data_IF_242642448167
#
_entry.id   IF_242642448167
#
_cell.length_a   1.000
_cell.length_b   1.000
_cell.length_c   1.000
_cell.angle_alpha   90.00
_cell.angle_beta   90.00
_cell.angle_gamma   90.00
#
_symmetry.space_group_name_H-M   'P 1'
#
loop_
_entity.id
_entity.type
_entity.pdbx_description
1 polymer ?
#
# COMPACT_ATOMS: atom_id res chain seq x y z
N UNK A 1 36.08 15.04 4.65
CA UNK A 1 35.22 14.14 5.11
C UNK A 1 34.23 13.41 3.92
N UNK A 2 35.26 12.40 3.04
CA UNK A 2 34.11 12.14 2.06
C UNK A 2 32.52 11.59 2.51
N UNK A 3 31.83 12.25 1.78
CA UNK A 3 30.27 11.73 1.54
C UNK A 3 30.13 10.39 0.80
N UNK A 4 29.42 9.57 1.66
CA UNK A 4 29.13 8.25 0.92
C UNK A 4 28.45 8.48 -0.23
N UNK A 5 28.70 7.86 -1.46
CA UNK A 5 27.45 7.67 -2.66
C UNK A 5 26.59 6.86 -2.48
N UNK A 6 25.81 7.34 -2.11
CA UNK A 6 24.26 6.12 -2.66
C UNK A 6 24.38 6.15 -3.84
N UNK A 7 25.04 4.41 -4.33
CA UNK A 7 24.51 4.32 -5.80
C UNK A 7 23.63 3.52 -6.00
N UNK A 8 22.30 4.77 -6.47
CA UNK A 8 20.86 3.85 -7.04
C UNK A 8 21.06 3.30 -8.66
N UNK A 9 22.16 3.53 -9.18
CA UNK A 9 21.98 2.80 -10.79
C UNK A 9 22.24 1.20 -10.19
N UNK A 10 23.57 1.02 -9.85
CA UNK A 10 23.59 -0.31 -8.86
C UNK A 10 22.60 -0.89 -8.43
N UNK A 11 22.20 0.13 -7.61
CA UNK A 11 20.79 -0.57 -7.48
C UNK A 11 19.36 -1.01 -8.05
N UNK A 12 19.40 -0.28 -9.04
CA UNK A 12 18.33 -0.76 -9.97
C UNK A 12 19.35 -2.25 -11.13
N UNK A 13 20.61 -2.00 -11.48
CA UNK A 13 21.15 -2.70 -12.20
C UNK A 13 20.87 -4.15 -11.49
N UNK A 14 20.99 -4.19 -10.24
CA UNK A 14 21.40 -5.43 -9.68
C UNK A 14 20.00 -6.31 -9.07
N UNK A 15 19.00 -4.90 -8.95
CA UNK A 15 17.61 -5.14 -8.96
C UNK A 15 16.61 -5.26 -9.78
N UNK A 16 16.15 -6.64 -10.46
CA UNK A 16 15.60 -6.46 -11.86
C UNK A 16 14.26 -5.85 -11.78
N UNK A 17 13.18 -6.51 -10.26
CA UNK A 17 12.30 -6.18 -10.00
C UNK A 17 12.13 -4.26 -9.88
N UNK A 18 12.97 -3.65 -8.95
CA UNK A 18 12.93 -2.12 -9.23
C UNK A 18 13.55 -1.46 -10.69
N UNK A 19 14.41 -2.18 -11.42
CA UNK A 19 14.36 -1.40 -12.77
C UNK A 19 13.36 -2.05 -13.67
N UNK A 20 12.42 -3.23 -13.92
CA UNK A 20 11.12 -3.16 -14.34
C UNK A 20 10.07 -2.20 -14.30
N UNK A 21 10.48 -1.24 -13.01
CA UNK A 21 9.27 -0.07 -12.58
C UNK A 21 10.16 1.18 -12.85
N UNK A 22 11.28 0.91 -13.82
CA UNK A 22 11.52 2.70 -14.50
C UNK A 22 10.65 3.00 -15.64
N UNK A 23 10.21 4.39 -15.57
CA UNK A 23 9.53 4.68 -16.61
C UNK A 23 10.59 5.05 -17.64
N UNK A 24 10.61 4.93 -18.77
CA UNK A 24 11.76 5.96 -19.44
C UNK A 24 13.88 5.41 -19.47
N UNK A 25 13.18 4.42 -18.39
CA UNK A 25 14.57 4.43 -17.43
C UNK A 25 15.44 5.03 -16.79
N UNK A 26 14.41 5.46 -16.44
CA UNK A 26 15.15 6.85 -14.89
C UNK A 26 13.98 7.21 -14.10
N UNK A 27 12.31 7.01 -14.60
CA UNK A 27 11.59 7.67 -14.00
C UNK A 27 10.99 6.88 -13.32
N UNK A 28 11.15 6.79 -11.66
CA UNK A 28 10.96 5.56 -10.83
C UNK A 28 9.33 5.61 -10.54
N UNK A 29 8.66 4.59 -10.87
CA UNK A 29 6.69 4.36 -10.43
C UNK A 29 6.99 3.97 -9.01
N UNK A 30 5.57 4.07 -8.49
CA UNK A 30 5.43 3.69 -6.89
C UNK A 30 6.00 2.68 -6.52
N UNK A 31 6.43 1.40 -7.09
CA UNK A 31 7.05 0.60 -6.52
C UNK A 31 8.77 0.76 -6.29
N UNK A 32 9.11 1.28 -7.43
CA UNK A 32 10.77 1.36 -7.69
C UNK A 32 11.06 2.73 -6.28
N UNK A 33 9.64 3.57 -6.55
CA UNK A 33 10.08 4.58 -5.20
C UNK A 33 10.15 3.64 -3.55
N UNK A 34 9.30 3.12 -3.19
CA UNK A 34 9.50 2.30 -2.44
C UNK A 34 10.61 1.43 -2.06
N UNK A 35 10.95 0.92 -2.77
CA UNK A 35 12.10 0.58 -2.65
C UNK A 35 13.77 0.90 -2.79
N UNK A 36 13.52 2.44 -3.25
CA UNK A 36 14.34 3.37 -3.24
C UNK A 36 14.88 3.89 -1.79
N UNK A 37 13.23 4.23 -1.11
CA UNK A 37 13.55 4.67 -0.24
C UNK A 37 13.92 3.66 1.08
N UNK A 38 13.44 2.91 1.22
CA UNK A 38 14.12 2.09 2.20
C UNK A 38 15.93 1.24 1.57
N UNK A 39 16.48 1.32 0.84
CA UNK A 39 17.43 1.46 0.75
C UNK A 39 18.16 2.56 1.20
N UNK A 40 17.55 3.82 0.41
CA UNK A 40 18.08 5.28 1.06
C UNK A 40 18.31 5.40 2.76
N UNK A 41 17.01 5.06 3.45
CA UNK A 41 16.79 4.86 4.68
C UNK A 41 17.92 3.67 5.49
N UNK A 42 18.17 2.74 4.83
CA UNK A 42 18.82 2.06 5.06
C UNK A 42 20.93 2.58 5.14
N UNK A 43 21.27 3.16 3.93
CA UNK A 43 22.29 3.97 4.11
C UNK A 43 22.94 4.80 4.59
N UNK A 44 21.45 5.44 5.13
CA UNK A 44 21.59 6.83 5.96
C UNK A 44 21.53 6.85 7.41
N UNK A 45 20.74 5.63 7.83
CA UNK A 45 20.84 4.60 9.12
C UNK A 45 22.37 4.31 9.34
N UNK A 46 22.88 3.35 8.48
CA UNK A 46 24.21 3.34 8.78
C UNK A 46 25.66 3.78 8.92
N UNK A 47 24.99 5.10 8.20
CA UNK A 47 26.05 6.65 7.89
C UNK A 47 25.80 7.18 9.74
N UNK A 48 24.48 7.37 10.13
CA UNK A 48 24.18 7.67 11.95
C UNK A 48 24.62 7.04 12.95
N UNK A 49 25.07 5.83 12.48
CA UNK A 49 25.34 4.71 13.38
C UNK A 49 24.26 4.42 13.86
N UNK A 50 23.27 4.05 13.68
CA UNK A 50 22.17 3.79 14.14
C UNK A 50 22.05 1.91 14.06
N UNK A 51 22.13 1.18 14.69
CA UNK A 51 22.06 -0.04 14.90
C UNK A 51 20.70 -1.28 15.12
N UNK A 52 20.61 -2.11 14.56
CA UNK A 52 19.72 -2.96 14.77
C UNK A 52 18.40 -2.72 14.19
N UNK A 53 18.37 -1.88 12.79
CA UNK A 53 17.44 -1.30 12.24
C UNK A 53 17.14 -2.31 11.04
N UNK A 54 15.26 -2.61 10.40
CA UNK A 54 15.36 -4.00 9.30
C UNK A 54 15.83 -3.21 8.13
N UNK A 55 16.35 -4.10 7.57
CA UNK A 55 16.68 -4.02 6.12
C UNK A 55 15.89 -4.55 4.93
N UNK A 56 14.46 -3.77 4.94
CA UNK A 56 13.59 -4.48 4.06
C UNK A 56 14.25 -4.55 2.70
N UNK A 57 14.24 -5.96 2.07
CA UNK A 57 14.37 -5.41 0.62
C UNK A 57 12.77 -6.11 -0.27
N UNK A 58 12.84 -5.33 -1.98
CA UNK A 58 11.41 -5.95 -2.58
C UNK A 58 11.79 -7.04 -2.92
N UNK A 59 10.93 -8.27 -2.56
CA UNK A 59 10.96 -9.32 -2.65
C UNK A 59 10.05 -9.55 -4.03
N UNK A 60 8.82 -9.03 -4.19
CA UNK A 60 8.03 -9.55 -5.12
C UNK A 60 6.56 -7.82 -4.89
N UNK A 61 6.11 -7.96 -6.22
CA UNK A 61 5.03 -6.94 -6.17
C UNK A 61 3.55 -7.43 -6.82
N UNK A 62 2.43 -7.39 -6.38
CA UNK A 62 1.61 -7.84 -6.73
C UNK A 62 0.37 -6.64 -6.82
N UNK A 63 0.00 -6.00 -8.35
CA UNK A 63 -1.45 -5.08 -8.18
C UNK A 63 -2.88 -6.00 -7.68
N UNK A 64 -3.14 -5.40 -5.88
CA UNK A 64 -4.23 -5.98 -5.58
C UNK A 64 -5.76 -5.37 -6.35
N UNK A 65 -5.26 -3.94 -6.70
CA UNK A 65 -7.10 -3.50 -7.13
C UNK A 65 -6.68 -2.75 -8.03
N UNK A 66 -7.34 -2.16 -9.13
CA UNK A 66 -7.26 -0.76 -9.89
C UNK A 66 -8.77 -0.78 -10.33
N UNK A 67 -9.42 0.24 -10.41
CA UNK A 67 -10.38 0.24 -11.18
C UNK A 67 -10.20 2.14 -11.76
N UNK A 68 -9.74 1.58 -12.90
CA UNK A 68 -8.82 2.86 -13.50
C UNK A 68 -10.63 3.38 -14.47
N UNK A 69 -11.45 3.00 -14.42
CA UNK A 69 -12.92 3.56 -15.19
C UNK A 69 -13.44 4.75 -14.72
N UNK A 70 -13.24 4.65 -13.20
CA UNK A 70 -14.31 5.02 -12.16
C UNK A 70 -13.61 5.96 -11.46
N UNK A 71 -13.57 7.52 -12.17
CA UNK A 71 -12.83 8.81 -11.09
C UNK A 71 -12.94 8.52 -9.93
N UNK A 72 -14.18 8.50 -9.47
CA UNK A 72 -14.48 8.26 -8.34
C UNK A 72 -14.13 7.03 -7.01
N UNK A 73 -13.00 6.38 -7.65
CA UNK A 73 -12.28 5.06 -7.17
C UNK A 73 -11.06 5.22 -7.62
N UNK A 74 -10.14 6.19 -8.07
CA UNK A 74 -8.65 6.34 -8.83
C UNK A 74 -8.10 6.92 -7.47
N UNK A 75 -8.20 6.97 -6.27
CA UNK A 75 -7.69 6.96 -5.14
C UNK A 75 -8.02 5.92 -4.50
N UNK A 76 -7.07 4.47 -4.04
CA UNK A 76 -6.84 3.50 -3.09
C UNK A 76 -5.92 3.97 -2.18
N UNK A 77 -5.73 3.52 -0.52
CA UNK A 77 -5.03 4.15 0.26
C UNK A 77 -5.82 3.55 1.64
N UNK A 78 -4.88 3.27 2.51
CA UNK A 78 -4.68 2.46 4.02
C UNK A 78 -5.25 1.30 3.81
N UNK A 79 -4.65 0.76 3.37
CA UNK A 79 -4.37 -0.63 3.39
C UNK A 79 -4.45 -1.51 4.52
N UNK A 80 -5.39 -2.79 4.84
CA UNK A 80 -5.01 -4.15 5.87
C UNK A 80 -5.09 -4.87 5.03
N UNK A 81 -4.85 -5.99 6.17
CA UNK A 81 -4.17 -7.64 4.95
C UNK A 81 -4.62 -8.14 6.42
N UNK A 82 -5.25 -9.53 6.25
CA UNK A 82 -5.22 -10.46 7.30
C UNK A 82 -5.29 -11.69 6.78
N UNK A 83 -5.31 -12.46 7.84
CA UNK A 83 -5.51 -13.98 7.58
C UNK A 83 -6.47 -14.70 8.57
N UNK A 84 -7.80 -14.95 7.96
CA UNK A 84 -8.99 -15.71 8.72
C UNK A 84 -9.70 -17.04 8.07
N UNK A 85 -9.98 -17.74 9.10
CA UNK A 85 -10.36 -19.26 8.84
C UNK A 85 -10.28 -19.70 7.24
N UNK A 86 -8.96 -19.96 6.88
CA UNK A 86 -8.22 -20.56 5.42
C UNK A 86 -8.38 -18.94 4.28
N UNK A 87 -8.75 -17.84 4.72
CA UNK A 87 -8.84 -17.01 3.64
C UNK A 87 -7.99 -16.06 3.91
N UNK A 88 -7.42 -15.13 3.03
CA UNK A 88 -6.86 -13.70 3.24
C UNK A 88 -7.68 -12.54 2.49
N UNK A 89 -7.87 -11.79 3.90
CA UNK A 89 -9.04 -10.35 4.13
C UNK A 89 -8.38 -9.18 3.74
N UNK A 90 -8.60 -8.36 2.52
CA UNK A 90 -7.83 -7.24 1.99
C UNK A 90 -8.71 -5.78 2.40
N UNK A 91 -8.51 -5.17 2.96
CA UNK A 91 -9.66 -3.98 3.09
C UNK A 91 -8.59 -2.78 3.05
N UNK A 92 -9.14 -1.89 2.05
CA UNK A 92 -8.83 -0.49 1.36
C UNK A 92 -9.89 0.58 1.72
N UNK A 93 -9.80 1.68 1.39
CA UNK A 93 -10.43 3.08 1.36
C UNK A 93 -10.26 3.08 -0.05
N UNK A 94 -11.65 3.29 -1.55
CA UNK A 94 -11.19 4.05 -2.32
C UNK A 94 -12.21 5.25 -2.20
N UNK A 95 -11.72 6.13 -3.36
CA UNK A 95 -12.49 7.36 -3.11
C UNK A 95 -11.64 8.12 -4.99
N UNK A 96 -12.46 9.21 -4.67
CA UNK A 96 -11.84 10.49 -6.17
C UNK A 96 -10.70 10.73 -5.86
N UNK A 97 -10.34 11.40 -4.30
CA UNK A 97 -9.23 11.94 -4.26
C UNK A 97 -7.98 11.55 -3.02
N UNK A 98 -7.08 12.24 -2.28
CA UNK A 98 -6.35 11.78 -1.04
C UNK A 98 -7.49 12.77 -0.12
N UNK A 99 -7.52 13.71 -0.61
CA UNK A 99 -7.94 14.90 0.84
C UNK A 99 -9.68 14.24 1.11
N UNK A 100 -9.92 15.37 1.81
CA UNK A 100 -11.52 14.73 2.71
C UNK A 100 -12.72 15.81 2.30
N UNK A 101 -12.44 15.18 0.76
CA UNK A 101 -13.40 16.42 0.12
C UNK A 101 -14.59 15.19 -0.40
N UNK A 102 -14.02 14.34 -0.71
CA UNK A 102 -14.80 13.51 -1.04
C UNK A 102 -15.42 12.20 -0.45
N UNK A 103 -16.59 11.70 -0.79
CA UNK A 103 -17.18 10.39 -0.43
C UNK A 103 -15.63 8.96 -0.78
N UNK A 104 -15.28 8.48 0.35
CA UNK A 104 -14.80 7.35 0.16
C UNK A 104 -15.37 5.97 0.55
N UNK A 105 -15.05 5.20 0.14
CA UNK A 105 -15.95 4.00 0.62
C UNK A 105 -14.93 2.56 0.80
N UNK A 106 -14.85 1.71 1.62
CA UNK A 106 -14.20 0.63 2.23
C UNK A 106 -14.44 -0.36 1.23
N UNK A 107 -13.52 -0.86 0.15
CA UNK A 107 -13.78 -1.98 -0.66
C UNK A 107 -12.80 -3.55 0.43
N UNK A 108 -13.45 -4.07 0.58
CA UNK A 108 -12.61 -5.80 1.28
C UNK A 108 -12.96 -6.46 0.12
N UNK A 109 -11.65 -6.77 -0.35
CA UNK A 109 -11.54 -8.52 -0.85
C UNK A 109 -10.92 -9.40 -0.23
N UNK A 110 -11.53 -10.86 -1.20
CA UNK A 110 -10.87 -11.72 -0.46
C UNK A 110 -10.68 -13.04 -1.41
N UNK A 111 -9.14 -13.60 -0.92
CA UNK A 111 -8.42 -14.41 -1.35
C UNK A 111 -8.02 -15.99 -0.81
N UNK A 112 -8.36 -16.78 -1.72
CA UNK A 112 -7.30 -17.95 -1.31
C UNK A 112 -6.26 -18.59 -1.00
N UNK A 113 -5.46 -18.33 -2.01
CA UNK A 113 -3.89 -18.10 -2.35
C UNK A 113 -3.08 -17.08 -2.36
N UNK A 114 -3.51 -16.01 -2.01
CA UNK A 114 -2.79 -14.74 -2.18
C UNK A 114 -3.19 -14.01 -3.04
N UNK A 115 -3.38 -14.60 -4.57
CA UNK A 115 -3.03 -14.20 -6.05
C UNK A 115 -4.37 -13.81 -6.64
N UNK A 116 -5.36 -15.23 -6.22
CA UNK A 116 -6.84 -14.37 -7.24
C UNK A 116 -7.62 -14.41 -5.97
N UNK A 117 -8.43 -12.74 -6.19
CA UNK A 117 -9.09 -12.56 -5.51
C UNK A 117 -10.52 -11.85 -5.77
N UNK A 118 -11.38 -11.85 -4.97
CA UNK A 118 -13.27 -11.13 -5.04
C UNK A 118 -13.71 -10.69 -4.71
N UNK A 119 -14.17 -9.40 -4.95
CA UNK A 119 -14.76 -8.69 -4.11
C UNK A 119 -15.72 -9.48 -2.93
N UNK A 120 -15.39 -8.85 -1.73
CA UNK A 120 -16.68 -9.28 -1.01
C UNK A 120 -17.44 -8.84 -0.35
N UNK A 121 -17.09 -7.18 -0.21
CA UNK A 121 -18.01 -6.23 0.01
C UNK A 121 -17.41 -5.00 0.05
N UNK A 122 -18.56 -3.80 -0.13
CA UNK A 122 -18.28 -2.58 -0.64
C UNK A 122 -18.89 -1.80 1.06
N UNK A 123 -18.51 -1.07 1.31
CA UNK A 123 -18.89 -0.85 3.05
C UNK A 123 -18.47 0.89 3.10
N UNK A 124 -19.85 1.82 3.10
CA UNK A 124 -20.07 3.13 3.70
C UNK A 124 -20.72 3.10 4.37
N UNK A 125 -20.66 4.95 5.00
CA UNK A 125 -22.08 5.39 5.29
C UNK A 125 -22.34 6.57 4.76
N UNK A 126 -23.25 6.67 4.92
CA UNK A 126 -24.05 8.06 4.02
C UNK A 126 -23.59 9.49 4.88
N UNK A 127 -23.18 10.53 3.21
CA UNK A 127 -22.42 11.53 4.04
C UNK A 127 -21.62 11.61 4.54
N UNK A 128 -21.01 10.79 4.46
CA UNK A 128 -19.40 10.67 4.99
C UNK A 128 -18.29 10.08 4.60
N UNK A 129 -16.98 10.30 4.46
CA UNK A 129 -16.16 10.20 4.01
C UNK A 129 -15.25 8.67 5.08
N UNK A 130 -15.20 7.46 4.25
CA UNK A 130 -14.60 6.22 5.50
C UNK A 130 -13.25 6.08 4.98
N UNK A 131 -12.47 5.92 6.48
CA UNK A 131 -10.93 5.90 5.83
C UNK A 131 -10.70 4.97 6.50
N UNK A 132 -9.19 4.45 6.52
CA UNK A 132 -8.56 3.80 7.39
C UNK A 132 -8.86 2.78 8.21
N UNK A 133 -9.81 1.79 6.85
CA UNK A 133 -10.25 0.19 7.76
C UNK A 133 -8.84 -0.71 8.27
N UNK A 134 -9.40 -1.37 9.35
CA UNK A 134 -9.05 -2.31 10.23
C UNK A 134 -9.65 -3.34 10.74
N UNK A 135 -8.70 -4.55 10.10
CA UNK A 135 -9.56 -5.69 11.02
C UNK A 135 -8.87 -6.25 12.30
N UNK A 136 -9.73 -6.76 12.86
CA UNK A 136 -9.64 -7.38 14.15
C UNK A 136 -9.83 -8.46 14.04
N UNK A 137 -9.14 -9.61 14.09
CA UNK A 137 -9.45 -11.00 14.18
C UNK A 137 -8.97 -11.57 15.80
N UNK A 138 -10.37 -12.13 16.07
CA UNK A 138 -10.62 -12.60 17.00
C UNK A 138 -10.44 -14.24 17.49
N UNK A 139 -9.72 -14.84 16.24
CA UNK A 139 -9.93 -16.07 15.98
C UNK A 139 -11.18 -16.81 16.04
N UNK A 140 -12.49 -16.59 16.00
CA UNK A 140 -13.91 -16.83 16.39
C UNK A 140 -14.58 -16.32 14.84
N UNK A 141 -14.36 -14.74 15.14
CA UNK A 141 -14.84 -13.56 14.56
C UNK A 141 -13.54 -12.60 13.59
N UNK A 142 -14.54 -12.30 12.92
CA UNK A 142 -13.37 -11.34 11.52
C UNK A 142 -14.27 -9.51 12.39
N UNK A 143 -14.14 -8.89 12.75
CA UNK A 143 -14.51 -7.76 12.78
C UNK A 143 -13.56 -6.35 12.06
N UNK A 144 -13.97 -5.72 11.05
CA UNK A 144 -13.76 -4.59 10.54
C UNK A 144 -13.88 -3.06 10.95
N UNK A 145 -13.22 -2.03 11.06
CA UNK A 145 -13.79 -1.15 12.29
C UNK A 145 -13.06 0.04 11.08
N UNK A 146 -13.42 1.48 11.02
CA UNK A 146 -13.29 1.94 9.83
C UNK A 146 -13.65 3.75 10.68
N UNK A 147 -12.92 4.76 10.67
CA UNK A 147 -12.89 6.15 11.22
C UNK A 147 -13.97 6.80 9.75
N UNK A 148 -14.85 7.57 10.29
CA UNK A 148 -15.69 8.11 9.87
C UNK A 148 -15.45 9.49 9.28
N UNK A 149 -15.07 10.55 8.25
CA UNK A 149 -15.08 12.25 8.84
C UNK A 149 -16.51 12.54 7.96
N UNK A 150 -17.43 13.15 8.53
CA UNK A 150 -18.01 14.23 8.06
C UNK A 150 -18.37 14.89 7.07
N UNK A 151 -18.72 14.89 5.97
CA UNK A 151 -18.67 15.80 4.41
C UNK A 151 -19.47 16.89 5.36
N UNK A 152 -18.99 17.92 5.00
CA UNK A 152 -19.72 19.09 5.39
C UNK A 152 -21.12 19.69 4.26
N UNK A 153 -22.21 19.74 4.40
CA UNK A 153 -23.10 19.96 3.24
C UNK A 153 -22.13 21.04 2.34
#
# INVERSE_FOLDING_TARGET
MSVPLIDLCSFFLDNRLAYDHLFEGWLPDGVTQTAMASLIAGEFLDILGVEGFPKPILCDYQRIYTDNQHVETMHNAFTDLTYFKGMFFIAFRTASTHASTSKGMIVVLKSRDGIHREKDAILGTANKDNRDPKFLNTGHKLFLYTPTISLME
#
